data_IF_785999175977
#
_entry.id   IF_785999175977
#
_cell.length_a   1.000
_cell.length_b   1.000
_cell.length_c   1.000
_cell.angle_alpha   90.00
_cell.angle_beta   90.00
_cell.angle_gamma   90.00
#
_symmetry.space_group_name_H-M   'P 1'
#
loop_
_entity.id
_entity.type
_entity.pdbx_description
1 polymer ?
#
# COMPACT_ATOMS: atom_id res chain seq x y z
N UNK A 1 -6.72 41.36 34.21
CA UNK A 1 -6.44 40.31 33.43
C UNK A 1 -8.01 39.91 32.67
N UNK A 2 -7.90 39.86 31.12
CA UNK A 2 -9.28 39.56 30.21
C UNK A 2 -9.11 37.88 30.58
N UNK A 3 -10.20 36.89 30.96
CA UNK A 3 -10.39 35.54 30.74
C UNK A 3 -10.13 35.21 29.25
N UNK A 4 -9.18 34.35 29.18
CA UNK A 4 -8.93 33.44 27.91
C UNK A 4 -10.59 33.57 27.27
N UNK A 5 -10.43 33.42 25.96
CA UNK A 5 -11.70 33.44 25.12
C UNK A 5 -11.92 32.04 24.63
N UNK A 6 -12.93 31.56 25.07
CA UNK A 6 -13.54 30.14 24.83
C UNK A 6 -13.56 30.27 23.46
N UNK A 7 -13.14 28.78 22.91
CA UNK A 7 -12.74 28.39 21.59
C UNK A 7 -13.93 28.23 21.15
N UNK A 8 -14.04 29.67 19.75
CA UNK A 8 -14.69 29.52 18.32
C UNK A 8 -15.15 28.31 18.50
N UNK A 9 -16.07 27.66 18.25
CA UNK A 9 -16.87 26.06 17.70
C UNK A 9 -16.33 26.27 16.37
N UNK A 10 -15.13 25.59 16.14
CA UNK A 10 -15.04 25.19 14.81
C UNK A 10 -16.22 24.51 14.46
N UNK A 11 -16.64 25.27 13.16
CA UNK A 11 -18.08 24.75 12.73
C UNK A 11 -18.00 23.16 12.21
N UNK A 12 -18.75 22.51 12.74
CA UNK A 12 -18.38 20.78 12.61
C UNK A 12 -18.39 20.90 11.20
N UNK A 13 -17.36 20.02 10.48
CA UNK A 13 -17.22 20.02 9.48
C UNK A 13 -18.55 18.93 8.63
N UNK A 14 -18.75 19.23 7.73
CA UNK A 14 -20.06 18.03 6.64
C UNK A 14 -19.85 16.96 7.61
N UNK A 15 -21.16 15.83 7.81
CA UNK A 15 -21.66 14.25 8.26
C UNK A 15 -20.42 13.94 7.39
N UNK A 16 -19.86 13.04 7.71
CA UNK A 16 -18.75 12.58 7.32
C UNK A 16 -19.10 11.68 6.68
N UNK A 17 -19.10 11.66 4.89
CA UNK A 17 -19.93 11.00 3.45
C UNK A 17 -18.98 9.10 3.57
N UNK A 18 -18.47 8.49 4.61
CA UNK A 18 -17.05 7.08 4.11
C UNK A 18 -18.13 6.49 4.22
N UNK A 19 -19.77 6.29 4.83
CA UNK A 19 -20.44 5.34 4.23
C UNK A 19 -20.60 5.18 3.01
N UNK A 20 -21.25 6.57 2.13
CA UNK A 20 -21.55 6.71 0.98
C UNK A 20 -20.34 6.61 -0.12
N UNK A 21 -19.07 6.48 0.04
CA UNK A 21 -18.23 6.19 -0.54
C UNK A 21 -17.93 4.80 -0.55
N UNK A 22 -18.02 4.73 0.34
CA UNK A 22 -17.72 2.45 0.75
C UNK A 22 -18.63 2.05 -0.33
N UNK A 23 -19.89 2.64 -0.77
CA UNK A 23 -21.02 1.72 -1.55
C UNK A 23 -20.86 1.92 -2.86
N UNK A 24 -20.17 3.27 -3.55
CA UNK A 24 -20.00 3.89 -4.33
C UNK A 24 -18.41 3.03 -4.71
N UNK A 25 -17.43 3.01 -3.87
CA UNK A 25 -16.25 2.02 -3.89
C UNK A 25 -16.74 0.84 -4.79
N UNK A 26 -17.43 -0.15 -3.72
CA UNK A 26 -17.90 -1.15 -4.09
C UNK A 26 -19.05 -1.43 -5.39
N UNK A 27 -19.62 -0.31 -5.64
CA UNK A 27 -19.92 -0.64 -7.37
C UNK A 27 -19.22 -0.34 -8.21
N UNK A 28 -18.43 0.36 -8.52
CA UNK A 28 -17.12 0.84 -9.22
C UNK A 28 -16.10 -0.50 -9.38
N UNK A 29 -15.83 -1.25 -8.30
CA UNK A 29 -15.12 -2.32 -8.35
C UNK A 29 -16.03 -3.79 -8.96
N UNK A 30 -17.39 -3.69 -9.17
CA UNK A 30 -17.80 -4.43 -9.62
C UNK A 30 -18.39 -4.47 -11.34
N UNK A 31 -18.18 -2.77 -11.65
CA UNK A 31 -18.13 -2.44 -13.13
C UNK A 31 -16.89 -2.64 -13.90
N UNK A 32 -15.58 -2.42 -13.25
CA UNK A 32 -14.40 -2.53 -13.48
C UNK A 32 -13.62 -3.19 -13.45
N UNK A 33 -13.98 -4.54 -14.59
CA UNK A 33 -13.22 -4.93 -14.82
C UNK A 33 -11.77 -4.70 -15.26
N UNK A 34 -10.16 -4.49 -14.29
CA UNK A 34 -8.82 -3.98 -14.60
C UNK A 34 -8.25 -5.39 -15.22
N UNK A 35 -7.63 -5.00 -15.86
CA UNK A 35 -6.53 -5.83 -16.48
C UNK A 35 -5.28 -5.95 -15.27
N UNK A 36 -5.59 -6.55 -14.12
CA UNK A 36 -5.35 -7.24 -12.82
C UNK A 36 -4.19 -8.03 -13.37
N UNK A 37 -3.89 -8.84 -14.30
CA UNK A 37 -3.04 -9.39 -14.73
C UNK A 37 -1.97 -8.81 -15.40
N UNK A 38 -2.12 -7.89 -16.12
CA UNK A 38 -1.09 -7.05 -16.89
C UNK A 38 -0.88 -6.02 -15.62
N UNK A 39 -1.33 -4.95 -14.77
CA UNK A 39 -0.85 -4.69 -13.45
C UNK A 39 0.43 -5.25 -12.57
N UNK A 40 -0.10 -6.74 -12.51
CA UNK A 40 0.81 -7.36 -11.48
C UNK A 40 1.86 -8.18 -12.35
N UNK A 41 2.14 -7.99 -13.59
CA UNK A 41 2.98 -8.82 -14.52
C UNK A 41 3.77 -7.64 -14.85
N UNK A 42 3.25 -6.21 -15.03
CA UNK A 42 4.43 -4.85 -15.12
C UNK A 42 5.10 -4.20 -13.91
N UNK A 43 4.08 -4.92 -12.91
CA UNK A 43 5.16 -4.52 -11.57
C UNK A 43 6.14 -5.23 -11.22
N UNK A 44 5.97 -6.58 -11.39
CA UNK A 44 6.68 -7.19 -11.64
C UNK A 44 8.30 -7.62 -12.74
N UNK A 45 7.80 -7.03 -13.71
CA UNK A 45 8.78 -6.82 -15.02
C UNK A 45 9.84 -5.52 -14.77
N UNK A 46 9.01 -4.59 -14.32
CA UNK A 46 10.19 -3.07 -13.60
C UNK A 46 10.73 -3.87 -12.46
N UNK A 47 10.52 -4.49 -11.36
CA UNK A 47 12.11 -4.52 -10.75
C UNK A 47 12.89 -5.67 -11.28
N UNK A 48 12.65 -5.90 -12.48
CA UNK A 48 13.59 -6.61 -13.03
C UNK A 48 14.45 -5.83 -13.81
N UNK A 49 14.00 -5.34 -14.61
CA UNK A 49 14.29 -3.83 -15.02
C UNK A 49 15.48 -3.08 -14.40
N UNK A 50 15.16 -2.70 -13.79
CA UNK A 50 15.96 -1.96 -12.36
C UNK A 50 16.94 -2.64 -11.90
N UNK A 51 16.81 -4.02 -12.05
CA UNK A 51 18.29 -5.18 -10.96
C UNK A 51 19.45 -5.06 -12.37
N UNK A 52 18.61 -5.35 -13.89
CA UNK A 52 19.84 -5.30 -14.70
C UNK A 52 20.98 -3.99 -14.60
N UNK A 53 21.91 -4.43 -14.44
CA UNK A 53 23.18 -3.26 -14.63
C UNK A 53 23.00 -2.81 -16.25
N UNK A 54 23.30 -1.79 -16.40
CA UNK A 54 23.55 -0.96 -17.73
C UNK A 54 24.66 -1.37 -18.54
N UNK A 55 24.81 -2.07 -19.19
CA UNK A 55 26.33 -1.91 -20.19
C UNK A 55 26.18 -0.13 -20.41
N UNK A 56 27.43 0.65 -20.16
CA UNK A 56 28.08 1.32 -20.53
C UNK A 56 27.71 2.05 -22.61
N UNK A 57 27.11 2.60 -22.80
CA UNK A 57 27.28 2.56 -23.76
C UNK A 57 26.49 3.95 -23.86
N UNK A 58 27.59 4.63 -24.74
CA UNK A 58 27.65 6.09 -25.35
C UNK A 58 25.93 7.07 -26.15
N UNK A 59 25.87 8.02 -25.57
CA UNK A 59 24.82 8.67 -25.81
C UNK A 59 24.12 9.61 -27.65
N UNK A 60 23.11 8.31 -27.74
CA UNK A 60 22.80 7.94 -28.78
C UNK A 60 21.42 8.87 -28.76
N UNK A 61 21.82 10.55 -29.80
CA UNK A 61 21.02 11.36 -29.95
C UNK A 61 19.75 10.70 -30.15
N UNK A 62 18.50 10.71 -29.49
CA UNK A 62 16.99 10.62 -30.05
C UNK A 62 16.64 12.03 -30.44
N UNK A 63 16.15 12.40 -32.28
CA UNK A 63 15.94 13.52 -32.28
C UNK A 63 14.35 13.30 -32.27
N UNK A 64 13.58 13.54 -31.68
CA UNK A 64 11.82 13.29 -31.55
C UNK A 64 11.38 14.68 -31.92
N UNK A 65 11.00 14.86 -33.02
CA UNK A 65 9.66 15.26 -33.86
C UNK A 65 8.35 15.86 -32.79
N UNK A 66 8.13 16.37 -31.90
CA UNK A 66 6.84 16.62 -31.58
C UNK A 66 5.64 17.13 -32.42
N UNK A 67 5.08 15.75 -33.43
CA UNK A 67 3.85 16.70 -33.55
C UNK A 67 2.95 16.28 -32.79
N UNK A 68 2.19 17.58 -32.93
CA UNK A 68 1.22 17.82 -32.17
C UNK A 68 -0.29 17.04 -32.45
N UNK A 69 -0.94 16.95 -30.92
CA UNK A 69 -2.04 16.12 -30.97
C UNK A 69 -3.21 16.60 -30.41
N UNK A 70 -4.03 17.38 -30.61
CA UNK A 70 -5.21 18.18 -29.96
C UNK A 70 -5.81 17.53 -28.61
N UNK A 71 -5.76 18.54 -27.83
CA UNK A 71 -6.56 18.02 -26.61
C UNK A 71 -8.39 17.79 -26.95
N UNK A 72 -8.56 16.48 -26.41
CA UNK A 72 -10.13 16.36 -25.84
C UNK A 72 -10.42 15.88 -24.49
N UNK A 73 -10.32 16.99 -23.36
CA UNK A 73 -10.70 16.70 -22.17
C UNK A 73 -12.25 16.01 -22.36
N UNK A 74 -12.23 14.61 -22.07
CA UNK A 74 -13.31 14.01 -21.42
C UNK A 74 -13.26 12.32 -21.04
N UNK A 75 -13.06 12.02 -19.67
CA UNK A 75 -12.95 10.42 -19.21
C UNK A 75 -11.96 10.13 -19.28
N UNK A 76 -10.50 10.61 -18.33
CA UNK A 76 -9.12 9.88 -18.59
C UNK A 76 -8.48 9.08 -17.11
N UNK A 77 -9.24 9.02 -16.34
CA UNK A 77 -9.13 8.33 -15.12
C UNK A 77 -8.54 6.64 -15.08
N UNK A 78 -9.29 5.90 -16.05
CA UNK A 78 -8.72 5.00 -15.91
C UNK A 78 -7.78 4.38 -17.22
N UNK A 79 -7.65 5.54 -18.43
CA UNK A 79 -6.44 5.49 -19.57
C UNK A 79 -5.41 6.30 -19.01
N UNK A 80 -5.42 7.39 -18.18
CA UNK A 80 -4.11 7.65 -17.39
C UNK A 80 -3.08 6.67 -16.84
N UNK A 81 -3.99 5.98 -15.92
CA UNK A 81 -3.11 4.80 -15.28
C UNK A 81 -2.52 3.58 -15.96
N UNK A 82 -3.34 3.53 -16.73
CA UNK A 82 -2.69 1.64 -18.25
C UNK A 82 -1.55 2.46 -18.63
N UNK A 83 -1.38 3.85 -19.56
CA UNK A 83 -0.45 4.19 -19.90
C UNK A 83 0.70 4.30 -19.04
N UNK A 84 0.69 4.64 -17.74
CA UNK A 84 1.28 4.56 -16.52
C UNK A 84 2.36 3.24 -16.07
N UNK A 85 1.21 1.97 -16.77
CA UNK A 85 1.75 0.69 -16.34
C UNK A 85 2.47 0.19 -17.22
N UNK A 86 2.43 0.76 -18.45
CA UNK A 86 3.36 0.31 -19.65
C UNK A 86 4.50 0.69 -19.18
N UNK A 87 4.91 1.71 -18.95
CA UNK A 87 6.44 2.68 -19.44
C UNK A 87 7.15 2.56 -18.00
N UNK A 88 6.41 2.12 -16.73
CA UNK A 88 6.74 1.79 -15.33
C UNK A 88 8.16 1.29 -15.36
N UNK A 89 8.71 -0.31 -16.52
CA UNK A 89 9.40 -0.73 -16.66
C UNK A 89 10.79 0.21 -17.37
N UNK A 90 10.65 1.55 -17.51
CA UNK A 90 11.65 2.11 -18.08
C UNK A 90 11.92 3.45 -17.36
N UNK A 91 10.89 3.59 -16.40
CA UNK A 91 10.98 4.62 -15.49
C UNK A 91 12.49 4.47 -14.43
N UNK A 92 13.21 5.09 -14.21
CA UNK A 92 14.63 5.59 -13.55
C UNK A 92 14.77 6.08 -12.18
N UNK A 93 15.67 6.44 -11.24
CA UNK A 93 15.59 7.10 -10.04
C UNK A 93 14.57 7.64 -9.63
N UNK A 94 14.15 9.22 -9.23
CA UNK A 94 12.72 9.27 -8.31
C UNK A 94 11.45 9.36 -9.42
N UNK A 95 11.12 8.78 -10.44
CA UNK A 95 10.35 8.49 -11.19
C UNK A 95 9.85 7.09 -10.89
N UNK A 96 10.91 6.36 -10.91
CA UNK A 96 10.48 4.97 -10.55
C UNK A 96 10.28 4.95 -9.71
N UNK A 97 10.52 5.59 -8.20
CA UNK A 97 10.33 5.44 -6.81
C UNK A 97 8.41 5.82 -6.75
N UNK A 98 8.62 7.29 -7.13
CA UNK A 98 7.18 7.57 -7.23
C UNK A 98 6.54 6.40 -7.66
N UNK A 99 6.43 6.18 -8.73
CA UNK A 99 5.72 5.25 -9.33
C UNK A 99 5.26 3.79 -8.06
N UNK A 100 6.58 3.29 -7.89
CA UNK A 100 6.38 2.50 -6.52
C UNK A 100 5.49 3.01 -5.37
N UNK A 101 5.85 3.92 -5.40
CA UNK A 101 5.00 4.62 -3.72
C UNK A 101 3.54 4.21 -3.97
N UNK A 102 2.53 4.52 -5.34
CA UNK A 102 1.74 4.72 -5.81
C UNK A 102 1.28 3.34 -5.62
N UNK A 103 1.51 2.45 -5.29
CA UNK A 103 1.28 0.59 -5.78
C UNK A 103 0.49 0.05 -4.73
N UNK A 104 0.92 0.64 -3.33
CA UNK A 104 0.07 -0.04 -2.01
C UNK A 104 -1.28 0.30 -1.70
N UNK A 105 -2.49 -0.48 -1.80
CA UNK A 105 -3.54 0.13 -0.96
C UNK A 105 -3.34 0.81 0.53
N UNK A 106 -4.16 1.89 0.43
CA UNK A 106 -3.96 2.36 2.09
C UNK A 106 -5.26 2.45 2.45
N UNK A 107 -5.01 2.43 3.99
CA UNK A 107 -6.27 2.63 4.55
C UNK A 107 -6.78 4.31 4.47
N UNK A 108 -8.08 4.61 4.82
CA UNK A 108 -8.61 5.63 5.70
C UNK A 108 -8.97 5.42 7.41
N UNK A 109 -8.48 6.57 8.04
CA UNK A 109 -9.19 6.72 9.06
C UNK A 109 -10.87 5.99 9.59
N UNK A 110 -10.74 5.33 10.25
CA UNK A 110 -12.09 5.09 10.57
C UNK A 110 -12.90 5.82 11.50
N UNK A 111 -13.34 6.78 11.18
CA UNK A 111 -14.12 8.28 11.67
C UNK A 111 -15.62 8.09 12.00
N UNK A 112 -16.31 7.28 10.74
CA UNK A 112 -18.03 6.11 10.64
C UNK A 112 -17.49 4.99 10.99
N UNK A 113 -18.27 4.15 12.14
CA UNK A 113 -18.17 2.73 11.96
C UNK A 113 -19.46 2.51 10.95
N UNK A 114 -18.68 1.25 9.92
CA UNK A 114 -19.15 0.97 9.13
C UNK A 114 -20.67 -0.04 9.23
N UNK A 115 -21.59 0.29 8.69
CA UNK A 115 -23.02 -0.74 8.98
C UNK A 115 -22.12 -1.86 8.32
N UNK A 116 -23.19 -3.07 8.75
CA UNK A 116 -22.79 -4.03 8.98
C UNK A 116 -21.50 -4.68 9.55
N UNK A 117 -20.74 -4.18 10.34
CA UNK A 117 -19.20 -3.90 10.45
C UNK A 117 -18.98 -5.83 10.84
N UNK A 118 -19.75 -6.56 11.85
CA UNK A 118 -19.45 -7.89 12.11
C UNK A 118 -19.74 -8.63 11.17
N UNK A 119 -20.42 -8.86 10.02
CA UNK A 119 -21.04 -9.19 9.16
C UNK A 119 -19.79 -9.24 8.03
N UNK A 120 -19.65 -7.80 7.30
CA UNK A 120 -19.15 -7.93 6.27
C UNK A 120 -17.37 -7.07 5.95
N UNK A 121 -17.21 -7.33 7.62
CA UNK A 121 -15.58 -7.07 7.52
C UNK A 121 -14.86 -7.55 8.35
N UNK A 122 -13.62 -7.59 8.18
CA UNK A 122 -12.53 -8.11 9.25
C UNK A 122 -11.83 -7.15 9.94
N UNK A 123 -11.06 -7.39 10.71
CA UNK A 123 -10.21 -6.76 11.95
C UNK A 123 -8.79 -8.07 12.19
N UNK A 124 -7.90 -6.90 12.49
CA UNK A 124 -6.60 -7.54 12.60
C UNK A 124 -5.99 -6.16 13.79
N UNK A 125 -4.64 -6.77 14.39
CA UNK A 125 -3.86 -6.46 15.38
C UNK A 125 -2.70 -5.79 14.23
N UNK A 126 -2.25 -4.65 13.76
CA UNK A 126 -1.83 -3.98 12.48
C UNK A 126 -0.06 -4.04 13.58
N UNK A 127 0.80 -4.64 13.25
CA UNK A 127 2.10 -4.60 13.73
C UNK A 127 2.65 -3.26 13.67
N UNK A 128 3.61 -2.97 14.32
CA UNK A 128 4.31 -1.54 14.43
C UNK A 128 5.72 -2.33 13.15
N UNK A 129 6.09 -1.45 12.32
CA UNK A 129 6.86 -1.44 11.73
C UNK A 129 6.90 -1.20 10.28
N UNK A 130 8.17 -1.01 9.19
CA UNK A 130 8.04 -0.16 7.92
C UNK A 130 6.90 -1.18 7.06
N UNK A 131 6.29 -0.38 7.03
CA UNK A 131 4.67 -0.96 5.44
C UNK A 131 5.57 -0.91 4.34
N UNK A 132 5.73 -1.89 3.70
CA UNK A 132 6.46 -2.10 2.18
C UNK A 132 5.54 -3.32 1.43
N UNK A 133 6.21 -3.09 -0.17
CA UNK A 133 5.50 -4.16 -0.80
C UNK A 133 6.40 -4.98 -1.00
N UNK A 134 6.41 -6.53 -1.12
CA UNK A 134 7.54 -7.48 -1.14
C UNK A 134 7.40 -8.07 -2.54
N UNK A 135 8.40 -8.02 -3.53
CA UNK A 135 8.09 -8.94 -4.81
C UNK A 135 8.94 -9.78 -4.71
N UNK A 136 9.21 -11.34 -5.25
CA UNK A 136 9.95 -12.14 -5.80
C UNK A 136 9.70 -12.04 -7.51
N UNK A 137 10.84 -12.41 -7.71
CA UNK A 137 10.96 -13.13 -9.35
C UNK A 137 12.47 -13.47 -9.83
N UNK A 138 12.33 -13.98 -10.63
CA UNK A 138 13.52 -14.32 -11.37
C UNK A 138 15.08 -14.91 -9.89
N UNK A 139 14.27 -14.87 -8.92
CA UNK A 139 15.17 -15.97 -8.06
C UNK A 139 15.65 -14.82 -6.86
N UNK A 140 14.90 -14.16 -7.31
CA UNK A 140 15.48 -12.98 -6.15
C UNK A 140 14.19 -12.25 -5.43
N UNK A 141 14.56 -12.06 -4.00
CA UNK A 141 13.03 -10.85 -3.42
C UNK A 141 13.19 -9.07 -3.44
N UNK A 142 12.67 -8.49 -3.55
CA UNK A 142 12.60 -7.27 -3.37
C UNK A 142 11.71 -6.60 -2.32
N UNK A 143 12.30 -6.00 -1.42
CA UNK A 143 11.10 -5.12 -0.71
C UNK A 143 10.97 -3.48 -1.15
N UNK A 144 10.08 -2.86 -0.84
CA UNK A 144 10.30 -1.92 -1.00
C UNK A 144 9.21 -0.69 -0.30
N UNK A 145 9.72 0.27 0.26
CA UNK A 145 9.08 0.80 1.96
C UNK A 145 7.64 1.87 0.99
N UNK A 146 6.92 2.43 1.82
CA UNK A 146 5.48 3.40 1.24
C UNK A 146 6.07 4.25 0.27
N UNK A 147 7.58 5.06 0.88
CA UNK A 147 7.80 5.94 -0.03
C UNK A 147 8.88 5.58 -1.58
N UNK A 148 8.21 4.05 -1.68
CA UNK A 148 8.66 3.54 -3.23
C UNK A 148 10.39 3.38 -3.22
N UNK A 149 11.11 3.81 -2.26
CA UNK A 149 12.25 3.25 -1.83
C UNK A 149 12.44 2.09 -1.68
N UNK A 150 13.83 1.16 -1.74
CA UNK A 150 13.98 -0.36 -1.63
C UNK A 150 14.41 -0.27 -0.42
N UNK A 151 13.92 -1.49 0.58
CA UNK A 151 14.34 -1.23 1.83
C UNK A 151 15.56 -3.05 2.26
N UNK A 152 15.01 -3.79 1.13
CA UNK A 152 15.80 -5.19 0.94
C UNK A 152 15.55 -5.67 -0.17
N UNK A 153 17.13 -6.32 -0.47
CA UNK A 153 17.39 -7.26 -1.53
C UNK A 153 17.91 -8.45 -0.81
N UNK A 154 17.48 -9.62 -1.37
CA UNK A 154 17.32 -10.59 -0.76
C UNK A 154 16.44 -11.99 -0.95
N UNK A 155 17.35 -13.17 -0.83
CA UNK A 155 16.84 -14.77 -1.44
C UNK A 155 15.65 -14.72 -0.55
N UNK A 156 14.25 -15.70 -0.95
CA UNK A 156 13.58 -15.59 0.05
C UNK A 156 12.72 -17.15 -0.70
N UNK A 157 11.75 -17.88 0.38
CA UNK A 157 10.87 -19.21 -0.51
C UNK A 157 9.93 -19.11 -0.87
N UNK A 158 9.42 -17.84 -0.92
CA UNK A 158 8.58 -17.38 -1.90
C UNK A 158 8.93 -17.83 -3.24
N UNK A 159 7.77 -18.36 -4.45
CA UNK A 159 7.65 -18.34 -5.49
C UNK A 159 8.79 -17.72 -6.20
N UNK A 160 9.85 -18.10 -7.53
CA UNK A 160 10.48 -17.74 -7.77
C UNK A 160 11.33 -16.29 -7.17
N UNK A 161 11.64 -16.29 -5.53
CA UNK A 161 12.14 -15.47 -4.48
C UNK A 161 14.00 -16.14 -4.25
N UNK A 162 13.91 -17.00 -4.86
CA UNK A 162 16.14 -17.29 -5.16
C UNK A 162 16.40 -18.57 -6.42
N UNK A 163 17.28 -18.06 -6.46
CA UNK A 163 17.67 -19.58 -7.04
C UNK A 163 18.31 -20.47 -6.39
N UNK A 164 17.04 -21.55 -6.57
CA UNK A 164 17.56 -23.13 -6.31
C UNK A 164 18.23 -23.89 -7.45
N UNK A 165 18.70 -25.35 -7.42
CA UNK A 165 18.96 -26.03 -8.07
C UNK A 165 17.34 -27.08 -8.62
N UNK A 166 16.38 -26.76 -8.36
CA UNK A 166 15.10 -27.20 -8.44
C UNK A 166 14.69 -27.12 -9.13
N UNK A 167 14.60 -25.84 -9.63
CA UNK A 167 14.05 -24.91 -10.91
C UNK A 167 14.05 -24.00 -10.64
N UNK A 168 14.43 -23.23 -12.18
CA UNK A 168 13.88 -22.10 -12.87
C UNK A 168 12.95 -21.79 -13.21
N UNK A 169 12.17 -21.37 -12.08
CA UNK A 169 10.63 -20.99 -12.58
C UNK A 169 10.92 -20.09 -13.28
N UNK A 170 9.06 -20.64 -14.36
CA UNK A 170 8.96 -20.01 -15.64
C UNK A 170 9.46 -18.20 -15.40
N UNK A 171 9.22 -17.64 -16.51
CA UNK A 171 9.56 -16.46 -16.33
C UNK A 171 8.39 -15.85 -15.74
N UNK A 172 7.24 -16.18 -15.99
CA UNK A 172 5.92 -15.61 -15.63
C UNK A 172 5.59 -16.02 -13.93
N UNK A 173 6.64 -16.73 -13.34
CA UNK A 173 6.62 -16.88 -11.53
C UNK A 173 7.38 -15.64 -10.95
N UNK A 174 6.30 -15.10 -10.15
CA UNK A 174 6.66 -14.25 -9.19
C UNK A 174 5.57 -14.05 -8.26
N UNK A 175 5.75 -13.67 -7.14
CA UNK A 175 4.76 -12.79 -6.28
C UNK A 175 4.55 -11.49 -5.73
N UNK A 176 3.76 -11.50 -4.95
CA UNK A 176 3.47 -9.70 -4.82
C UNK A 176 2.32 -9.68 -3.69
N UNK A 177 3.73 -9.41 -2.38
CA UNK A 177 3.02 -9.63 -0.63
C UNK A 177 2.77 -7.87 -0.39
N UNK A 178 1.79 -7.74 0.68
CA UNK A 178 1.72 -6.58 1.00
C UNK A 178 2.38 -7.11 2.82
N UNK A 179 3.06 -6.37 3.01
CA UNK A 179 4.10 -6.66 4.63
C UNK A 179 3.79 -5.33 5.16
N UNK A 180 4.23 -5.68 6.57
CA UNK A 180 5.21 -4.81 7.53
C UNK A 180 6.12 -5.69 7.99
N UNK A 181 7.19 -4.81 7.72
CA UNK A 181 8.77 -5.69 7.92
C UNK A 181 8.63 -4.65 9.44
N UNK A 182 8.77 -5.87 10.65
CA UNK A 182 9.03 -5.63 11.85
C UNK A 182 11.06 -6.01 11.89
N UNK A 183 11.04 -5.01 12.45
CA UNK A 183 13.01 -5.13 12.47
C UNK A 183 13.46 -5.93 13.74
N UNK A 184 12.81 -5.70 15.03
CA UNK A 184 13.10 -6.30 15.98
C UNK A 184 13.15 -7.76 16.09
N UNK A 185 12.80 -8.49 15.60
CA UNK A 185 12.58 -10.44 15.22
C UNK A 185 12.87 -10.50 13.86
N UNK A 186 12.99 -9.34 12.90
CA UNK A 186 13.20 -9.51 11.30
C UNK A 186 12.19 -10.50 10.54
N UNK A 187 11.08 -9.80 10.75
CA UNK A 187 10.01 -11.02 10.29
C UNK A 187 8.82 -10.00 9.37
N UNK A 188 8.98 -10.04 8.35
CA UNK A 188 7.87 -9.49 7.69
C UNK A 188 6.32 -10.70 7.43
N UNK A 189 5.96 -9.90 8.53
CA UNK A 189 4.22 -9.86 8.55
C UNK A 189 3.46 -9.60 7.52
N UNK A 190 2.81 -10.89 6.88
CA UNK A 190 2.16 -10.58 5.57
C UNK A 190 0.66 -9.82 6.20
N UNK A 191 -0.03 -8.80 5.59
CA UNK A 191 -1.28 -8.41 5.94
C UNK A 191 -2.16 -8.70 4.58
N UNK A 192 -1.40 -8.45 3.50
CA UNK A 192 -2.44 -8.92 2.14
C UNK A 192 -1.40 -9.78 1.15
N UNK A 193 -2.25 -10.27 0.55
CA UNK A 193 -1.55 -11.18 -1.23
C UNK A 193 -2.23 -10.29 -2.35
N UNK A 194 -1.37 -9.88 -3.10
CA UNK A 194 -1.95 -9.64 -4.27
C UNK A 194 -1.52 -10.06 -5.71
N UNK A 195 -0.34 -10.91 -5.56
CA UNK A 195 -0.18 -12.18 -6.80
C UNK A 195 0.25 -13.47 -5.75
N UNK A 196 0.47 -14.56 -6.57
CA UNK A 196 0.82 -15.60 -5.92
C UNK A 196 1.12 -16.42 -7.01
N UNK A 197 2.46 -16.81 -7.45
CA UNK A 197 3.00 -17.61 -8.22
C UNK A 197 2.52 -17.42 -9.91
N UNK A 198 2.48 -15.74 -10.27
CA UNK A 198 1.70 -15.50 -11.22
C UNK A 198 -0.20 -15.31 -11.50
N UNK A 199 -0.28 -15.64 -10.84
CA UNK A 199 -2.02 -15.24 -10.19
C UNK A 199 -2.15 -14.19 -9.69
N UNK A 200 -2.84 -13.01 -10.73
CA UNK A 200 -3.03 -12.00 -9.91
C UNK A 200 -4.07 -12.55 -8.84
N UNK A 201 -4.45 -11.17 -7.40
CA UNK A 201 -5.22 -11.23 -7.17
C UNK A 201 -5.60 -9.58 -6.69
N UNK A 202 -5.68 -9.05 -7.88
CA UNK A 202 -6.08 -7.73 -7.57
C UNK A 202 -7.57 -7.54 -7.44
N UNK A 203 -8.24 -8.37 -8.60
CA UNK A 203 -9.84 -8.08 -8.90
C UNK A 203 -10.32 -9.37 -7.73
N UNK A 204 -9.81 -10.48 -7.01
CA UNK A 204 -10.37 -11.32 -5.96
C UNK A 204 -10.68 -10.20 -4.54
N UNK A 205 -11.79 -10.38 -3.91
CA UNK A 205 -12.47 -10.59 -2.49
C UNK A 205 -10.64 -10.55 -1.60
N UNK A 206 -11.15 -9.38 -0.63
CA UNK A 206 -10.29 -9.45 0.42
C UNK A 206 -10.37 -10.80 1.29
N UNK A 207 -11.90 -11.46 1.61
CA UNK A 207 -12.22 -12.51 1.89
C UNK A 207 -11.17 -13.68 1.04
N UNK A 208 -11.15 -13.70 -0.03
CA UNK A 208 -10.60 -14.84 -0.64
C UNK A 208 -8.91 -14.71 -0.18
N UNK A 209 -8.70 -13.89 -0.96
CA UNK A 209 -7.02 -13.19 -0.94
C UNK A 209 -6.76 -13.55 1.00
N UNK A 210 -7.54 -13.53 1.78
CA UNK A 210 -6.66 -13.68 3.23
C UNK A 210 -7.09 -15.13 3.31
N UNK A 211 -8.26 -15.83 2.93
CA UNK A 211 -7.99 -17.27 2.59
C UNK A 211 -6.79 -17.90 2.13
N UNK A 212 -7.00 -17.55 0.75
CA UNK A 212 -5.59 -18.13 0.08
C UNK A 212 -4.29 -17.76 0.35
N UNK A 213 -3.84 -16.86 0.94
CA UNK A 213 -2.39 -16.65 1.68
C UNK A 213 -2.46 -17.17 3.06
N UNK A 214 -3.03 -17.53 3.82
CA UNK A 214 -2.34 -18.73 4.98
C UNK A 214 -2.46 -19.81 4.83
N UNK A 215 -2.73 -20.37 3.72
CA UNK A 215 -2.70 -21.51 3.11
C UNK A 215 -1.33 -21.77 1.73
N UNK A 216 -1.30 -20.81 1.22
CA UNK A 216 0.22 -20.68 0.32
C UNK A 216 1.02 -20.38 0.93
N UNK A 217 1.04 -19.56 1.78
CA UNK A 217 2.37 -18.88 2.50
C UNK A 217 3.23 -20.37 3.58
N UNK A 218 1.83 -21.23 3.88
CA UNK A 218 2.96 -22.06 5.10
C UNK A 218 3.46 -23.19 3.79
N UNK A 219 2.72 -23.79 2.58
CA UNK A 219 2.64 -24.11 1.77
C UNK A 219 4.29 -24.22 0.83
N UNK A 220 4.81 -22.79 1.10
CA UNK A 220 5.84 -22.25 0.53
C UNK A 220 7.70 -22.41 1.44
N UNK A 221 6.84 -22.58 2.49
CA UNK A 221 8.12 -23.19 3.85
C UNK A 221 8.65 -21.40 3.89
N UNK A 222 8.46 -20.41 3.19
CA UNK A 222 8.67 -19.09 3.90
C UNK A 222 8.22 -18.58 5.47
N UNK A 223 7.31 -19.48 6.31
CA UNK A 223 7.14 -19.33 7.35
C UNK A 223 8.64 -20.02 7.82
N UNK A 224 9.47 -20.93 7.67
CA UNK A 224 10.47 -21.65 8.19
C UNK A 224 11.31 -20.68 8.86
N UNK A 225 12.50 -21.54 9.98
CA UNK A 225 13.50 -20.29 10.06
C UNK A 225 14.35 -19.81 8.57
N UNK A 226 15.18 -18.93 9.07
CA UNK A 226 15.97 -18.50 8.08
C UNK A 226 17.07 -19.35 7.66
N UNK A 227 17.57 -19.33 6.35
CA UNK A 227 18.34 -20.59 5.64
C UNK A 227 19.42 -19.80 4.30
N UNK A 228 19.96 -19.98 4.16
CA UNK A 228 21.30 -19.61 2.99
C UNK A 228 20.13 -19.27 1.69
N UNK A 229 18.91 -20.07 1.27
CA UNK A 229 18.28 -19.16 0.41
C UNK A 229 17.21 -18.59 1.00
N UNK A 230 17.52 -17.96 2.24
CA UNK A 230 15.71 -17.89 2.59
C UNK A 230 16.19 -16.69 4.02
N UNK A 231 16.53 -15.35 4.10
CA UNK A 231 16.80 -14.33 4.42
C UNK A 231 16.10 -14.36 5.45
N UNK A 232 14.57 -14.05 5.55
CA UNK A 232 13.52 -13.42 6.62
C UNK A 232 12.24 -14.57 6.61
N UNK A 233 12.13 -14.50 7.64
CA UNK A 233 10.57 -15.30 8.06
C UNK A 233 9.64 -13.86 7.46
N UNK A 234 8.66 -14.93 6.76
CA UNK A 234 7.49 -14.43 6.78
C UNK A 234 5.88 -15.11 7.38
N UNK A 235 4.92 -14.11 8.15
CA UNK A 235 4.15 -14.13 8.48
C UNK A 235 3.11 -13.98 8.90
N UNK A 236 1.65 -14.73 8.35
CA UNK A 236 0.30 -14.08 8.28
C UNK A 236 -0.52 -13.62 9.36
N UNK A 237 -0.70 -12.37 9.41
CA UNK A 237 -1.07 -11.69 10.87
C UNK A 237 -2.48 -12.41 10.87
N UNK A 238 -2.65 -12.96 12.13
CA UNK A 238 -4.30 -13.44 12.44
C UNK A 238 -5.64 -12.78 12.15
N UNK A 239 -6.30 -12.38 11.28
CA UNK A 239 -7.33 -12.19 10.97
C UNK A 239 -8.77 -12.70 11.57
N UNK A 240 -9.58 -11.75 12.24
CA UNK A 240 -10.58 -12.36 12.86
C UNK A 240 -12.13 -11.51 12.29
N UNK A 241 -12.98 -12.10 12.51
CA UNK A 241 -14.61 -11.13 12.18
C UNK A 241 -14.69 -9.98 13.15
N UNK A 242 -15.44 -9.04 12.87
CA UNK A 242 -15.62 -7.77 14.17
C UNK A 242 -16.79 -8.56 14.39
N UNK A 243 -17.15 -9.42 15.02
CA UNK A 243 -18.04 -9.94 16.10
C UNK A 243 -17.35 -9.40 17.72
N UNK A 244 -17.76 -9.17 18.77
CA UNK A 244 -17.60 -8.98 19.92
C UNK A 244 -16.27 -9.89 19.99
N UNK A 245 -16.20 -10.99 19.69
CA UNK A 245 -15.18 -11.80 20.18
C UNK A 245 -14.02 -11.37 19.37
N UNK A 246 -14.19 -11.10 17.79
CA UNK A 246 -12.47 -11.27 17.28
C UNK A 246 -12.24 -9.78 17.54
N UNK A 247 -13.14 -8.66 18.08
CA UNK A 247 -12.74 -7.26 17.66
C UNK A 247 -11.70 -7.67 19.51
N UNK A 248 -12.06 -8.07 20.48
CA UNK A 248 -11.75 -8.45 21.73
C UNK A 248 -10.16 -9.31 21.43
N UNK A 249 -10.22 -10.54 20.50
CA UNK A 249 -9.06 -10.74 20.40
C UNK A 249 -7.88 -9.98 19.56
N UNK A 250 -8.30 -9.10 18.37
CA UNK A 250 -7.69 -8.15 17.82
C UNK A 250 -6.49 -7.12 18.74
N UNK A 251 -7.69 -6.72 19.88
CA UNK A 251 -7.35 -5.36 20.40
C UNK A 251 -6.88 -5.73 21.65
N UNK A 252 -6.99 -6.51 22.89
CA UNK A 252 -6.19 -7.53 23.65
C UNK A 252 -5.29 -8.76 23.70
N UNK A 253 -5.85 -9.20 22.51
CA UNK A 253 -4.61 -10.67 21.93
C UNK A 253 -3.10 -10.04 22.30
N UNK A 254 -2.13 -11.23 22.72
CA UNK A 254 -0.71 -10.98 23.18
C UNK A 254 -0.26 -11.72 21.61
N UNK A 255 0.25 -10.48 20.69
CA UNK A 255 0.99 -10.62 19.46
C UNK A 255 2.28 -10.82 19.61
N UNK A 256 3.34 -11.46 18.83
CA UNK A 256 4.88 -11.61 18.83
C UNK A 256 5.38 -10.39 18.80
N UNK A 257 4.50 -9.30 17.87
CA UNK A 257 5.00 -7.64 17.74
C UNK A 257 4.08 -6.72 18.71
N UNK A 258 4.94 -5.55 18.96
CA UNK A 258 3.80 -4.40 19.00
C UNK A 258 2.64 -3.89 18.18
N UNK A 259 1.71 -3.50 19.04
CA UNK A 259 0.79 -3.25 17.82
C UNK A 259 0.91 -1.57 17.43
N UNK A 260 0.30 -1.67 16.35
CA UNK A 260 0.37 -0.27 15.75
C UNK A 260 -1.00 -0.03 15.12
N UNK A 261 -2.19 0.13 15.86
CA UNK A 261 -3.83 -0.32 15.61
C UNK A 261 -4.21 -1.11 15.29
N UNK A 262 -5.74 -0.72 15.02
CA UNK A 262 -6.48 -2.02 14.15
C UNK A 262 -6.96 -1.73 12.96
N UNK A 263 -6.27 -2.64 11.95
CA UNK A 263 -6.58 -2.51 10.38
C UNK A 263 -8.05 -3.44 10.28
N UNK A 264 -8.86 -2.76 9.61
CA UNK A 264 -10.36 -3.31 9.05
C UNK A 264 -10.07 -3.42 7.57
N UNK A 265 -10.78 -4.42 7.28
CA UNK A 265 -10.99 -4.49 5.71
C UNK A 265 -12.71 -5.12 5.39
N UNK A 266 -12.79 -4.26 4.78
CA UNK A 266 -14.48 -4.84 3.77
C UNK A 266 -14.15 -6.32 3.25
N UNK A 267 -15.17 -7.11 3.40
CA UNK A 267 -14.56 -8.58 3.18
C UNK A 267 -14.90 -8.89 1.14
N UNK A 268 -15.74 -7.68 0.62
CA UNK A 268 -15.59 -7.85 -0.59
C UNK A 268 -14.82 -7.10 -1.21
N UNK A 269 -13.77 -5.83 -0.87
CA UNK A 269 -12.94 -5.36 -1.14
C UNK A 269 -11.97 -5.83 -2.27
N UNK A 270 -11.93 -5.93 -3.33
CA UNK A 270 -10.83 -5.66 -4.28
C UNK A 270 -9.62 -5.18 -3.91
N UNK A 271 -8.46 -5.05 -3.96
CA UNK A 271 -7.06 -4.99 -3.92
C UNK A 271 -6.96 -4.02 -4.59
N UNK A 272 -6.72 -2.26 -4.51
CA UNK A 272 -7.10 -1.08 -5.32
C UNK A 272 -5.59 -0.38 -4.41
N UNK A 273 -4.95 0.30 -5.64
CA UNK A 273 -3.45 1.07 -5.32
C UNK A 273 -4.41 2.37 -4.96
N UNK A 274 -3.49 3.20 -4.05
CA UNK A 274 -3.86 4.17 -3.16
C UNK A 274 -4.91 4.14 -2.13
N UNK A 275 -5.48 5.55 -1.29
CA UNK A 275 -6.25 5.61 -0.62
C UNK A 275 -7.92 4.51 -1.17
N UNK A 276 -8.27 3.84 0.17
CA UNK A 276 -9.38 3.39 -0.45
C UNK A 276 -10.59 3.50 0.78
N UNK A 277 -11.98 3.66 0.71
CA UNK A 277 -12.61 3.97 1.77
C UNK A 277 -12.69 2.35 2.71
N UNK A 278 -12.68 1.42 1.80
CA UNK A 278 -12.58 -0.10 2.10
C UNK A 278 -11.92 -0.53 2.94
N UNK A 279 -10.50 -0.26 3.22
CA UNK A 279 -9.78 -0.45 4.47
C UNK A 279 -9.64 0.64 5.37
N UNK A 280 -9.95 0.25 6.67
CA UNK A 280 -9.83 1.28 7.67
C UNK A 280 -8.67 1.07 8.85
N UNK A 281 -8.31 2.21 9.45
CA UNK A 281 -7.15 2.17 10.56
C UNK A 281 -7.81 2.81 11.88
N UNK A 282 -7.56 2.18 12.58
CA UNK A 282 -8.12 3.04 14.08
C UNK A 282 -6.91 2.86 15.35
N UNK A 283 -6.92 4.28 15.57
CA UNK A 283 -5.24 3.89 17.25
C UNK A 283 -6.29 4.72 18.40
N UNK A 284 -5.58 3.67 19.26
CA UNK A 284 -5.86 4.72 20.82
C UNK A 284 -4.79 4.03 21.53
N UNK A 285 -4.78 4.98 22.80
CA UNK A 285 -3.30 4.38 23.23
C UNK A 285 -3.25 3.09 23.94
N UNK A 286 -3.98 2.07 23.88
CA UNK A 286 -3.60 0.71 24.51
C UNK A 286 -3.44 0.15 23.27
N UNK A 287 -3.69 0.25 21.67
CA UNK A 287 -3.60 -0.39 20.74
C UNK A 287 -2.14 0.09 20.05
N UNK A 288 -1.88 1.41 20.26
CA UNK A 288 -0.68 2.38 19.36
C UNK A 288 0.09 3.03 19.99
N UNK A 289 1.30 2.68 20.21
CA UNK A 289 2.80 3.74 20.40
C UNK A 289 2.81 5.82 20.60
N UNK A 290 1.58 5.40 18.63
CA UNK A 290 1.80 6.45 18.18
C UNK A 290 0.82 7.19 17.38
N UNK A 291 -0.52 7.08 18.46
CA UNK A 291 -1.56 7.85 18.14
C UNK A 291 -1.81 9.26 17.56
N UNK A 292 -0.71 9.65 18.46
CA UNK A 292 -0.82 11.32 17.86
C UNK A 292 0.58 11.20 17.37
N UNK A 293 0.60 11.97 16.39
CA UNK A 293 2.42 12.60 15.89
C UNK A 293 2.93 12.99 16.44
N UNK A 294 4.22 12.54 16.81
CA UNK A 294 5.60 12.61 17.63
C UNK A 294 7.03 12.64 17.10
N UNK A 295 7.18 13.64 17.61
CA UNK A 295 8.94 14.44 16.99
C UNK A 295 10.01 13.12 17.12
N UNK A 296 11.16 13.43 16.20
CA UNK A 296 12.23 12.40 16.17
C UNK A 296 12.77 11.77 17.78
N UNK A 297 12.34 12.38 19.15
CA UNK A 297 12.04 11.88 20.21
C UNK A 297 11.07 11.67 20.70
N UNK A 298 10.24 11.42 20.57
CA UNK A 298 8.98 10.39 20.42
C UNK A 298 8.30 11.74 21.60
N UNK A 299 8.38 13.05 21.36
CA UNK A 299 7.59 13.57 22.20
C UNK A 299 6.50 14.64 21.55
N UNK A 300 5.59 14.44 21.97
CA UNK A 300 4.06 15.19 20.90
C UNK A 300 4.25 16.32 20.98
N UNK A 301 4.62 17.48 19.75
CA UNK A 301 4.87 18.93 19.79
C UNK A 301 3.89 19.64 19.79
N UNK A 302 3.80 20.30 20.37
CA UNK A 302 2.40 21.74 20.48
C UNK A 302 1.78 21.74 19.40
N UNK A 303 2.40 21.44 18.17
CA UNK A 303 1.41 22.25 17.29
C UNK A 303 1.43 20.64 16.37
N UNK A 304 0.44 20.21 16.03
CA UNK A 304 0.37 19.21 15.12
C UNK A 304 0.52 19.61 13.61
N UNK A 305 1.20 18.76 12.98
CA UNK A 305 1.62 18.73 10.62
C UNK A 305 0.53 17.79 10.26
N UNK A 306 0.14 18.78 9.29
CA UNK A 306 -0.81 18.01 8.00
C UNK A 306 0.17 18.20 6.97
N UNK A 307 0.13 16.94 6.29
CA UNK A 307 1.25 16.96 4.67
C UNK A 307 -0.53 17.01 3.67
N UNK A 308 0.16 17.89 3.10
CA UNK A 308 -0.81 18.23 1.96
C UNK A 308 -0.29 18.00 0.45
N UNK A 309 -0.68 17.42 -0.32
CA UNK A 309 0.04 16.66 -1.60
C UNK A 309 -0.05 18.06 -2.26
N UNK A 310 0.94 18.75 -2.81
CA UNK A 310 1.50 19.80 -3.83
C UNK A 310 1.12 18.95 -5.53
N UNK A 311 -0.16 19.87 -6.35
CA UNK A 311 -0.43 19.32 -7.63
C UNK A 311 0.32 20.26 -8.42
N UNK A 312 0.22 19.42 -10.00
CA UNK A 312 0.95 20.11 -10.80
C UNK A 312 0.52 21.18 -10.78
N UNK A 313 -0.57 21.85 -10.77
CA UNK A 313 -1.65 23.71 -10.70
C UNK A 313 -1.30 23.72 -9.42
N UNK A 314 -0.48 23.94 -9.15
CA UNK A 314 0.24 24.51 -7.75
C UNK A 314 -0.63 24.28 -6.52
N UNK A 315 -2.13 23.61 -6.61
CA UNK A 315 -2.55 23.57 -5.35
C UNK A 315 -2.32 22.72 -4.30
N UNK A 316 -2.55 23.01 -3.11
CA UNK A 316 -2.28 22.25 -2.06
C UNK A 316 -3.97 21.70 -1.31
N UNK A 317 -3.64 20.01 -1.94
CA UNK A 317 -5.10 19.85 -1.86
C UNK A 317 -4.34 18.64 -0.20
N UNK A 318 -5.53 17.84 0.29
CA UNK A 318 -5.93 16.64 1.18
C UNK A 318 -5.74 15.42 -0.14
N UNK A 319 -5.35 14.59 0.62
CA UNK A 319 -5.19 13.09 -0.17
C UNK A 319 -6.68 12.34 -0.13
N UNK A 320 -7.58 12.76 0.69
CA UNK A 320 -9.06 12.48 0.66
C UNK A 320 -9.62 12.46 -0.72
N UNK A 321 -10.84 11.85 -0.93
CA UNK A 321 -11.83 11.46 -2.16
C UNK A 321 -12.89 12.10 -2.10
N UNK A 322 -13.26 13.66 -2.55
CA UNK A 322 -12.86 14.37 -2.85
C UNK A 322 -11.65 14.96 -2.40
N UNK A 323 -10.62 15.42 -3.08
CA UNK A 323 -9.30 16.03 -2.69
C UNK A 323 -10.25 17.82 -1.72
N UNK A 324 -9.70 17.73 -0.76
CA UNK A 324 -9.83 19.59 -0.29
C UNK A 324 -8.91 20.06 -0.54
N UNK A 325 -9.18 21.45 -1.38
CA UNK A 325 -8.40 22.19 -1.35
C UNK A 325 -8.01 23.50 0.02
N UNK A 326 -6.91 23.32 0.27
CA UNK A 326 -6.34 24.25 1.31
C UNK A 326 -5.96 25.54 1.10
N UNK A 327 -5.23 25.84 -0.16
CA UNK A 327 -4.51 27.14 -0.62
C UNK A 327 -3.52 26.66 -2.19
N UNK A 328 -2.92 27.68 -2.51
CA UNK A 328 -1.92 27.37 -3.75
C UNK A 328 -0.77 28.03 -3.45
N UNK A 329 0.50 27.33 -4.29
CA UNK A 329 1.66 27.94 -3.70
C UNK A 329 1.95 29.08 -5.27
N UNK A 330 2.87 30.15 -4.54
CA UNK A 330 3.01 30.88 -5.48
C UNK A 330 4.34 30.67 -6.50
N UNK A 331 4.27 30.75 -7.75
CA UNK A 331 4.83 29.86 -8.46
C UNK A 331 6.60 30.62 -8.26
N UNK A 332 7.27 31.50 -7.75
CA UNK A 332 8.55 31.79 -7.65
C UNK A 332 9.06 30.60 -5.91
N UNK A 333 7.69 29.55 -5.42
CA UNK A 333 8.45 28.81 -4.20
C UNK A 333 8.82 27.36 -5.09
N UNK A 334 8.39 27.47 -6.26
CA UNK A 334 8.37 25.96 -6.80
C UNK A 334 10.12 25.89 -7.96
N UNK A 335 10.39 26.70 -8.04
CA UNK A 335 11.39 26.89 -9.06
C UNK A 335 12.61 27.16 -8.35
N UNK A 336 12.80 26.57 -7.13
CA UNK A 336 14.38 26.21 -6.28
C UNK A 336 14.78 24.80 -6.28
#
# INVERSE_FOLDING_TARGET
MAPHDLRRPFKRAAITDQQKRRELSLLRQAQNRREAQQQARCLASSILSLQSPVPESEPEQSDIELENASETEQESGALSKDLDVRRASKLRGPEARNWFARQLMLPEWMIDVPDRLSQDWYVFARPAGKRCFVVSSNGTTVSRQRNGSILHHFPSALPAGAKTRDGSGSAQSYCILDCIFHELDQTYYVIDIVCWNGYSLYDCTAEFRFYWLNSKLEESGACNPPSHYHKFRFTAVPVYNCDQSGLYAAYTGVMPYVKDGLLFYNKHAHYQTGNTPLVLVWKDEDCSQYVIDTDSKGEIPSQQQVVLELQDDRKLVTSDEPPVLFGCLDGDIIEK
#
